data_IF_638097470328
#
_entry.id   IF_638097470328
#
_cell.length_a   1.000
_cell.length_b   1.000
_cell.length_c   1.000
_cell.angle_alpha   90.00
_cell.angle_beta   90.00
_cell.angle_gamma   90.00
#
_symmetry.space_group_name_H-M   'P 1'
#
loop_
_entity.id
_entity.type
_entity.pdbx_description
1 polymer ?
#
# COMPACT_ATOMS: atom_id res chain seq x y z
N UNK A 1 1.58 -7.82 -22.32
CA UNK A 1 -0.09 -7.84 -22.13
C UNK A 1 -0.16 -7.49 -20.36
N UNK A 2 0.30 -7.18 -19.29
CA UNK A 2 0.19 -7.09 -18.14
C UNK A 2 -0.93 -7.18 -17.58
N UNK A 3 -0.99 -8.61 -17.07
CA UNK A 3 -2.34 -9.18 -16.24
C UNK A 3 -2.35 -7.79 -14.96
N UNK A 4 -3.47 -7.32 -14.94
CA UNK A 4 -3.92 -6.44 -13.76
C UNK A 4 -3.58 -7.37 -12.48
N UNK A 5 -2.48 -6.84 -11.38
CA UNK A 5 -2.73 -6.69 -9.79
C UNK A 5 -4.11 -6.61 -9.77
N UNK A 6 -4.76 -7.36 -9.00
CA UNK A 6 -6.20 -6.90 -8.87
C UNK A 6 -6.26 -6.00 -7.78
N UNK A 7 -7.39 -5.39 -7.56
CA UNK A 7 -7.33 -4.21 -6.77
C UNK A 7 -7.38 -4.49 -5.04
N UNK A 8 -6.58 -3.62 -4.39
CA UNK A 8 -6.66 -3.82 -3.21
C UNK A 8 -7.66 -4.10 -2.61
N UNK A 9 -7.46 -5.31 -1.87
CA UNK A 9 -8.67 -5.63 -0.77
C UNK A 9 -8.46 -4.99 0.75
N UNK A 10 -9.42 -4.47 1.12
CA UNK A 10 -9.71 -4.05 2.37
C UNK A 10 -9.03 -4.63 3.51
N UNK A 11 -8.70 -5.77 3.71
CA UNK A 11 -7.91 -6.10 4.31
C UNK A 11 -6.26 -6.20 4.44
N UNK A 12 -5.57 -6.22 3.22
CA UNK A 12 -4.66 -5.03 2.70
C UNK A 12 -4.51 -3.91 2.88
N UNK A 13 -5.67 -2.75 2.84
CA UNK A 13 -5.46 -1.58 2.82
C UNK A 13 -5.20 -1.78 4.43
N UNK A 14 -6.19 -2.37 5.59
CA UNK A 14 -5.87 -2.17 6.90
C UNK A 14 -4.40 -2.69 7.50
N UNK A 15 -3.67 -3.72 6.63
CA UNK A 15 -2.82 -4.09 7.63
C UNK A 15 -1.82 -2.88 6.80
N UNK A 16 -1.63 -2.61 5.67
CA UNK A 16 -0.53 -1.64 5.58
C UNK A 16 -0.62 -0.20 6.28
N UNK A 17 -2.07 -0.04 6.77
CA UNK A 17 -2.11 1.22 7.36
C UNK A 17 -1.96 1.15 8.90
N UNK A 18 -1.89 -0.07 9.46
CA UNK A 18 -1.96 -0.35 10.58
C UNK A 18 -0.25 -0.83 10.73
N UNK A 19 0.61 -1.43 10.00
CA UNK A 19 2.26 -1.23 9.55
C UNK A 19 2.70 -0.14 9.50
N UNK A 20 2.02 1.28 8.61
CA UNK A 20 2.44 2.48 8.61
C UNK A 20 2.21 3.42 10.29
N UNK A 21 1.02 3.36 11.18
CA UNK A 21 0.72 3.23 12.12
C UNK A 21 1.47 2.68 13.72
N UNK A 22 1.91 1.57 13.50
CA UNK A 22 2.88 0.95 14.57
C UNK A 22 4.66 2.22 14.41
N UNK A 23 5.13 2.84 13.38
CA UNK A 23 5.85 3.24 12.84
C UNK A 23 5.81 4.92 13.15
N UNK A 24 4.41 5.33 13.14
CA UNK A 24 4.40 6.57 12.91
C UNK A 24 2.61 6.92 13.39
N UNK A 25 2.53 6.86 14.80
CA UNK A 25 1.54 6.14 15.50
C UNK A 25 0.22 7.65 15.61
N UNK A 26 0.64 8.47 15.20
CA UNK A 26 0.64 10.46 15.22
C UNK A 26 0.02 10.52 14.07
N UNK A 27 0.24 9.71 12.89
CA UNK A 27 -0.45 10.07 11.48
C UNK A 27 -1.72 10.29 11.42
N UNK A 28 -2.25 11.43 10.83
CA UNK A 28 -3.67 11.59 9.91
C UNK A 28 -3.59 11.02 8.85
N UNK A 29 -2.63 11.23 8.05
CA UNK A 29 -2.70 10.67 6.35
C UNK A 29 -1.88 9.57 6.13
N UNK A 30 -2.50 8.51 5.65
CA UNK A 30 -1.48 7.65 5.04
C UNK A 30 -1.97 7.33 3.46
N UNK A 31 -1.15 7.63 2.46
CA UNK A 31 -1.68 7.53 1.38
C UNK A 31 -0.53 5.87 0.76
N UNK A 32 -1.82 5.39 0.21
CA UNK A 32 -1.48 4.09 -0.26
C UNK A 32 -1.90 3.88 -1.85
N UNK A 33 -0.26 3.09 -2.36
CA UNK A 33 -0.56 3.64 -4.35
C UNK A 33 -1.26 2.29 -4.84
N UNK A 34 -2.25 2.37 -5.40
CA UNK A 34 -3.01 1.31 -5.93
C UNK A 34 -3.37 1.60 -7.49
N UNK A 35 -3.19 0.92 -8.51
CA UNK A 35 -3.42 1.38 -10.17
C UNK A 35 -4.95 0.92 -10.40
N UNK A 36 -5.29 0.17 -8.99
CA UNK A 36 -6.69 0.26 -10.00
C UNK A 36 -7.79 0.47 -9.05
N UNK A 37 -8.69 1.18 -9.43
CA UNK A 37 -9.78 1.08 -8.37
C UNK A 37 -10.71 0.29 -8.49
N UNK A 38 -11.28 -0.08 -7.09
CA UNK A 38 -12.51 -0.91 -6.73
C UNK A 38 -13.52 0.23 -5.90
N UNK A 39 -14.62 -0.47 -5.33
CA UNK A 39 -15.29 -0.14 -4.14
C UNK A 39 -14.85 -0.66 -2.95
N UNK A 40 -14.51 0.57 -2.16
CA UNK A 40 -14.01 0.35 -0.88
C UNK A 40 -15.06 0.77 -0.04
N UNK A 41 -15.42 0.62 1.45
CA UNK A 41 -16.25 1.28 2.51
C UNK A 41 -15.63 2.64 2.79
N UNK A 42 -16.31 3.64 2.67
CA UNK A 42 -15.90 5.02 2.84
C UNK A 42 -14.76 5.47 4.00
N UNK A 43 -15.35 4.43 5.32
CA UNK A 43 -14.57 4.64 6.75
C UNK A 43 -14.02 3.33 7.04
N UNK A 44 -12.73 3.38 7.37
CA UNK A 44 -12.40 2.24 8.44
C UNK A 44 -12.20 2.60 10.11
N UNK A 45 -12.02 1.61 10.74
CA UNK A 45 -11.54 1.91 12.29
C UNK A 45 -10.41 0.87 12.36
N UNK A 46 -9.32 1.76 12.91
CA UNK A 46 -7.87 1.58 12.73
C UNK A 46 -6.94 1.97 14.13
N UNK A 47 -6.47 1.14 15.06
CA UNK A 47 -5.71 1.71 16.30
C UNK A 47 -6.71 2.53 17.06
N UNK A 48 -8.77 1.89 17.00
CA UNK A 48 -9.38 2.86 18.14
C UNK A 48 -9.84 4.15 17.56
N UNK A 49 -9.17 4.60 16.05
CA UNK A 49 -9.23 5.78 15.56
C UNK A 49 -10.04 5.59 14.27
N UNK A 50 -10.73 6.42 13.60
CA UNK A 50 -11.95 6.27 12.00
C UNK A 50 -10.75 6.59 11.31
N UNK A 51 -10.89 6.09 10.12
CA UNK A 51 -9.84 6.62 8.73
C UNK A 51 -10.66 6.47 7.30
N UNK A 52 -11.06 7.43 6.96
CA UNK A 52 -12.08 8.08 5.38
C UNK A 52 -11.05 7.56 4.61
N UNK A 53 -11.50 6.38 3.77
CA UNK A 53 -11.01 5.90 2.32
C UNK A 53 -11.01 6.95 1.16
N UNK A 54 -9.84 7.38 0.23
CA UNK A 54 -10.62 8.50 -0.45
C UNK A 54 -9.63 8.31 -1.66
N UNK A 55 -10.09 7.93 -2.42
CA UNK A 55 -9.36 7.55 -4.39
C UNK A 55 -9.30 8.92 -4.28
N UNK A 56 -7.95 9.51 -4.93
CA UNK A 56 -7.82 10.39 -5.54
C UNK A 56 -6.68 9.88 -6.64
N UNK A 57 -7.15 10.10 -8.14
CA UNK A 57 -6.49 10.20 -9.41
C UNK A 57 -5.86 11.62 -9.79
N UNK A 58 -6.13 12.63 -9.12
CA UNK A 58 -5.23 13.97 -9.40
C UNK A 58 -4.32 13.85 -8.42
N UNK A 59 -3.84 15.34 -8.82
CA UNK A 59 -3.10 16.20 -7.04
C UNK A 59 -4.29 16.64 -7.09
N UNK A 60 -5.05 17.61 -7.33
CA UNK A 60 -5.94 18.35 -7.12
C UNK A 60 -6.79 17.81 -5.65
N UNK A 61 -7.60 16.28 -6.68
CA UNK A 61 -8.58 15.79 -5.61
C UNK A 61 -7.35 15.43 -4.30
N UNK A 62 -6.16 14.94 -4.32
CA UNK A 62 -5.63 14.73 -3.27
C UNK A 62 -5.26 16.25 -1.97
N UNK A 63 -5.43 17.30 -2.96
CA UNK A 63 -5.43 18.21 -1.67
C UNK A 63 -6.89 19.21 -1.47
N UNK A 64 -7.56 18.29 -2.46
CA UNK A 64 -9.70 18.61 -1.65
C UNK A 64 -9.66 17.83 -0.71
N UNK A 65 -9.33 16.48 -0.52
CA UNK A 65 -9.01 15.85 0.45
C UNK A 65 -8.65 16.06 1.72
N UNK A 66 -7.51 16.86 1.63
CA UNK A 66 -6.57 17.45 2.83
C UNK A 66 -6.99 18.14 3.51
N UNK A 67 -7.49 19.07 2.29
CA UNK A 67 -8.23 20.60 3.29
C UNK A 67 -9.90 19.67 3.79
N UNK A 68 -10.53 18.93 3.03
CA UNK A 68 -11.73 18.50 4.01
C UNK A 68 -11.31 17.80 5.43
N UNK A 69 -10.09 17.39 5.64
CA UNK A 69 -9.46 16.75 6.50
C UNK A 69 -9.06 17.94 7.36
N UNK A 70 -8.63 18.98 7.40
CA UNK A 70 -8.03 19.93 8.04
C UNK A 70 -9.08 20.79 8.31
N UNK A 71 -10.69 21.08 7.79
CA UNK A 71 -11.61 21.80 7.57
C UNK A 71 -12.69 20.81 8.89
N UNK A 72 -12.51 19.69 9.27
CA UNK A 72 -13.45 18.63 9.93
C UNK A 72 -12.29 17.84 11.04
N UNK A 73 -11.60 18.94 11.50
CA UNK A 73 -11.07 18.29 12.75
C UNK A 73 -11.55 18.91 14.15
N UNK A 74 -12.47 19.59 14.02
CA UNK A 74 -13.18 20.38 15.34
C UNK A 74 -14.37 19.31 15.80
N UNK A 75 -14.55 17.96 15.64
CA UNK A 75 -15.47 17.51 16.10
C UNK A 75 -14.93 16.20 16.40
N UNK A 76 -14.73 16.24 17.99
CA UNK A 76 -14.65 14.71 18.80
C UNK A 76 -13.66 13.77 18.83
N UNK A 77 -13.31 13.15 17.47
CA UNK A 77 -12.03 12.33 17.24
C UNK A 77 -11.57 12.57 15.69
N UNK A 78 -10.56 13.09 15.88
CA UNK A 78 -9.69 13.59 14.45
C UNK A 78 -9.51 12.25 13.72
N UNK A 79 -10.44 12.37 12.73
CA UNK A 79 -10.61 11.57 11.78
C UNK A 79 -9.60 11.37 11.04
N UNK A 80 -8.58 10.16 10.97
CA UNK A 80 -7.76 9.92 9.50
C UNK A 80 -8.54 10.09 8.48
N UNK A 81 -7.32 9.97 7.10
CA UNK A 81 -7.60 9.96 5.77
C UNK A 81 -6.30 8.01 5.35
N UNK A 82 -6.98 7.47 5.01
CA UNK A 82 -6.36 6.66 3.70
C UNK A 82 -6.79 7.50 2.26
N UNK A 83 -5.51 7.90 1.47
CA UNK A 83 -5.77 8.23 0.38
C UNK A 83 -4.81 7.01 -0.48
N UNK A 84 -6.37 6.88 -1.23
CA UNK A 84 -5.97 5.05 -2.24
C UNK A 84 -5.64 6.13 -3.83
N UNK A 85 -4.35 5.83 -4.48
CA UNK A 85 -3.80 6.68 -5.44
C UNK A 85 -3.08 6.04 -7.03
N UNK A 86 -3.63 5.99 -7.80
CA UNK A 86 -2.35 5.81 -8.72
C UNK A 86 -1.18 6.18 -8.84
N UNK A 87 -0.92 7.48 -8.47
CA UNK A 87 -0.16 8.86 -8.48
C UNK A 87 1.23 8.36 -7.91
N UNK A 88 2.63 8.53 -8.27
CA UNK A 88 3.89 8.91 -7.33
C UNK A 88 4.03 9.45 -6.36
N UNK A 89 4.76 9.63 -5.12
CA UNK A 89 4.66 10.59 -4.36
C UNK A 89 5.45 11.88 -5.25
N UNK A 90 5.81 11.52 -6.40
CA UNK A 90 6.42 12.58 -7.06
C UNK A 90 5.17 13.27 -8.33
N UNK A 91 4.13 13.12 -8.94
CA UNK A 91 3.23 13.32 -9.41
C UNK A 91 2.10 13.68 -8.49
N UNK A 92 2.12 13.83 -6.94
CA UNK A 92 1.00 14.57 -5.59
C UNK A 92 1.65 15.55 -5.70
N UNK A 93 2.91 15.68 -6.04
CA UNK A 93 3.94 17.02 -5.66
C UNK A 93 4.19 16.88 -3.89
N UNK A 94 4.99 18.03 -3.99
CA UNK A 94 5.82 17.92 -2.53
C UNK A 94 4.90 18.69 -1.10
N UNK A 95 3.53 19.49 -1.49
CA UNK A 95 2.87 20.30 -0.58
C UNK A 95 2.12 19.18 -0.16
N UNK A 96 1.79 18.27 -0.73
CA UNK A 96 0.49 17.05 -1.10
C UNK A 96 1.35 16.01 -0.10
N UNK A 97 2.66 15.52 -0.37
CA UNK A 97 3.37 14.49 0.12
C UNK A 97 4.50 15.02 1.40
N UNK A 98 4.54 16.51 1.79
CA UNK A 98 4.84 16.62 3.12
C UNK A 98 3.76 16.67 4.21
N UNK A 99 2.60 16.16 3.65
CA UNK A 99 1.43 16.12 4.89
C UNK A 99 0.67 14.69 5.11
N UNK A 100 1.71 13.69 4.29
CA UNK A 100 1.27 12.44 4.42
C UNK A 100 2.33 11.85 5.77
N UNK A 101 2.05 10.56 6.39
CA UNK A 101 2.75 9.87 7.24
C UNK A 101 3.98 9.77 6.50
N UNK A 102 5.12 9.85 7.33
CA UNK A 102 6.53 9.46 6.92
C UNK A 102 7.34 10.66 5.46
N UNK A 103 5.91 11.34 5.26
CA UNK A 103 6.35 12.30 3.70
C UNK A 103 6.57 11.10 2.79
N UNK A 104 5.61 10.05 2.28
CA UNK A 104 5.88 9.10 1.49
C UNK A 104 4.47 8.58 1.03
N UNK A 105 4.25 8.01 -0.49
CA UNK A 105 3.22 7.14 -0.97
C UNK A 105 3.77 5.71 -0.76
N UNK A 106 3.17 4.73 0.17
CA UNK A 106 3.46 3.44 0.47
C UNK A 106 2.52 3.17 -0.67
N UNK A 107 3.89 1.81 -1.18
CA UNK A 107 2.97 0.75 -1.68
C UNK A 107 2.27 -0.30 -1.72
N UNK A 108 1.66 -0.77 -2.05
CA UNK A 108 1.14 -2.14 -1.59
C UNK A 108 1.63 -3.44 -1.23
N UNK A 109 2.00 -4.11 -0.01
CA UNK A 109 3.04 -4.79 0.63
C UNK A 109 3.36 -5.90 -1.00
N UNK A 110 4.36 -5.50 -1.69
CA UNK A 110 4.81 -6.59 -3.29
C UNK A 110 4.91 -8.05 -2.58
N UNK A 111 5.82 -8.24 -0.97
CA UNK A 111 6.33 -9.91 -0.93
C UNK A 111 4.99 -10.34 -0.52
N UNK A 112 3.44 -10.27 0.00
CA UNK A 112 1.83 -10.73 0.14
C UNK A 112 1.94 -11.21 -1.73
N UNK A 113 2.02 -10.02 -2.79
CA UNK A 113 1.67 -10.53 -3.88
C UNK A 113 2.34 -11.83 -4.34
N UNK A 114 4.22 -11.36 -4.10
CA UNK A 114 5.52 -12.69 -4.19
C UNK A 114 5.02 -14.41 -3.59
N UNK A 115 4.69 -14.28 -2.86
CA UNK A 115 4.33 -14.85 -1.83
C UNK A 115 2.84 -15.82 -2.08
N UNK A 116 1.84 -15.45 -3.16
CA UNK A 116 1.10 -15.90 -3.59
C UNK A 116 1.16 -16.25 -4.98
N UNK A 117 2.05 -16.04 -6.09
CA UNK A 117 2.85 -16.42 -6.90
C UNK A 117 3.53 -17.06 -6.52
N UNK A 118 4.47 -17.32 -5.82
CA UNK A 118 5.21 -18.56 -5.52
C UNK A 118 4.85 -19.70 -4.73
N UNK A 119 3.30 -19.25 -4.32
CA UNK A 119 2.42 -20.48 -3.52
C UNK A 119 2.98 -20.81 -2.44
N UNK A 120 4.04 -19.56 -1.69
CA UNK A 120 4.22 -19.78 -0.74
C UNK A 120 3.33 -19.39 0.61
N UNK A 121 4.19 -20.25 1.60
CA UNK A 121 3.26 -20.08 2.99
C UNK A 121 3.66 -19.33 4.04
N UNK A 122 5.52 -18.55 3.68
CA UNK A 122 6.06 -17.88 4.50
C UNK A 122 6.62 -17.12 3.59
N UNK A 123 7.56 -16.17 3.90
CA UNK A 123 8.61 -15.10 3.25
C UNK A 123 9.82 -14.98 4.20
N UNK A 124 10.68 -15.42 3.71
CA UNK A 124 12.07 -15.11 4.48
C UNK A 124 11.95 -13.33 4.90
N UNK A 125 12.41 -13.09 6.31
CA UNK A 125 11.85 -12.01 6.74
C UNK A 125 12.74 -10.89 6.52
N UNK A 126 14.09 -11.23 5.95
CA UNK A 126 15.60 -11.08 5.27
C UNK A 126 15.10 -10.27 4.02
N UNK A 127 13.88 -11.17 3.26
CA UNK A 127 13.08 -10.64 1.70
C UNK A 127 12.49 -9.02 2.29
N UNK A 128 12.23 -8.65 3.25
CA UNK A 128 11.22 -7.86 3.67
C UNK A 128 12.06 -6.43 3.16
N UNK A 129 13.73 -6.02 3.23
CA UNK A 129 14.30 -5.05 3.37
C UNK A 129 14.90 -5.14 1.76
N UNK A 130 14.18 -6.01 0.89
CA UNK A 130 14.51 -5.76 -0.74
C UNK A 130 13.33 -5.74 -1.12
N UNK A 131 12.46 -4.99 -1.29
CA UNK A 131 11.07 -4.24 -1.54
C UNK A 131 10.96 -4.21 -3.15
N UNK A 132 11.94 -2.93 -3.73
CA UNK A 132 12.26 -3.24 -5.25
C UNK A 132 12.69 -4.75 -5.80
N UNK A 133 12.88 -5.90 -5.37
CA UNK A 133 13.02 -7.10 -5.69
C UNK A 133 11.57 -7.47 -5.35
N UNK A 134 10.92 -7.70 -4.72
CA UNK A 134 9.31 -8.05 -4.79
C UNK A 134 8.58 -7.29 -5.99
N UNK A 135 8.30 -5.95 -6.35
CA UNK A 135 8.22 -5.40 -7.49
C UNK A 135 8.58 -6.36 -8.80
N UNK A 136 10.00 -6.54 -9.20
CA UNK A 136 10.60 -6.81 -10.23
C UNK A 136 9.96 -8.31 -10.30
N UNK A 137 9.96 -9.16 -9.22
CA UNK A 137 9.32 -10.33 -9.04
C UNK A 137 7.62 -10.16 -9.33
N UNK A 138 6.85 -9.44 -9.41
CA UNK A 138 5.70 -9.75 -9.31
C UNK A 138 5.30 -9.08 -10.69
N UNK A 139 6.33 -8.11 -11.34
CA UNK A 139 6.67 -7.53 -12.82
C UNK A 139 6.65 -8.99 -13.93
N UNK A 140 7.90 -9.81 -13.52
CA UNK A 140 8.35 -10.63 -14.09
C UNK A 140 6.99 -11.91 -14.04
N UNK A 141 6.05 -11.81 -13.24
CA UNK A 141 5.02 -12.81 -13.62
C UNK A 141 4.31 -13.23 -14.76
N UNK A 142 4.46 -11.87 -15.28
CA UNK A 142 3.59 -11.47 -16.43
C UNK A 142 4.08 -12.34 -17.80
N UNK A 143 5.62 -13.10 -17.36
CA UNK A 143 6.71 -13.70 -18.18
C UNK A 143 5.88 -14.71 -18.49
N UNK A 144 5.71 -15.07 -17.28
CA UNK A 144 5.38 -17.07 -16.79
C UNK A 144 5.03 -16.86 -15.21
N UNK A 145 4.38 -17.90 -14.94
CA UNK A 145 4.24 -18.27 -13.37
C UNK A 145 5.58 -19.16 -13.05
N UNK A 146 6.08 -19.16 -11.51
CA UNK A 146 6.79 -19.33 -11.01
C UNK A 146 6.57 -20.56 -10.51
N UNK A 147 7.34 -21.30 -10.42
CA UNK A 147 7.50 -22.96 -10.27
C UNK A 147 6.76 -23.14 -8.20
N UNK A 148 6.22 -23.62 -7.77
CA UNK A 148 5.82 -23.18 -6.01
C UNK A 148 6.94 -24.21 -5.32
N UNK A 149 7.30 -23.03 -4.67
CA UNK A 149 8.40 -23.61 -3.64
C UNK A 149 7.86 -24.74 -2.35
N UNK A 150 8.62 -25.69 -2.57
CA UNK A 150 8.58 -27.00 -2.24
C UNK A 150 8.33 -26.97 -1.08
N UNK A 151 8.90 -26.33 0.18
CA UNK A 151 8.82 -26.34 1.16
C UNK A 151 7.69 -25.29 1.83
N UNK A 152 7.53 -24.61 0.90
CA UNK A 152 6.02 -23.39 1.19
C UNK A 152 6.87 -22.30 2.29
N UNK A 153 8.28 -22.13 2.05
CA UNK A 153 8.98 -21.00 2.06
C UNK A 153 9.87 -20.39 1.14
N UNK A 154 9.51 -19.15 1.22
CA UNK A 154 10.04 -18.58 -0.10
C UNK A 154 11.34 -17.38 0.60
N UNK A 155 12.67 -18.47 0.45
CA UNK A 155 13.84 -18.04 1.01
C UNK A 155 14.43 -17.06 0.06
N UNK A 156 15.93 -16.11 0.41
CA UNK A 156 16.46 -15.45 -0.55
C UNK A 156 17.44 -16.08 -1.88
N UNK A 157 17.32 -17.17 -1.48
CA UNK A 157 18.65 -17.78 -2.88
C UNK A 157 17.44 -18.24 -3.71
N UNK A 158 16.09 -18.60 -4.17
CA UNK A 158 15.13 -18.49 -4.75
C UNK A 158 14.55 -17.47 -5.38
N UNK A 159 14.34 -16.22 -4.60
CA UNK A 159 13.80 -14.86 -4.96
C UNK A 159 14.96 -14.85 -5.75
N UNK A 160 16.49 -14.78 -5.39
CA UNK A 160 17.58 -13.86 -6.63
C UNK A 160 17.46 -14.71 -7.35
N UNK A 161 16.98 -16.10 -8.08
CA UNK A 161 17.21 -16.56 -8.74
C UNK A 161 16.58 -16.43 -10.15
N UNK A 162 15.19 -15.50 -9.35
CA UNK A 162 14.48 -15.22 -10.36
C UNK A 162 14.11 -13.34 -10.55
N UNK A 163 15.12 -12.67 -10.21
CA UNK A 163 15.67 -11.26 -10.62
C UNK A 163 16.25 -11.43 -11.72
#
# INVERSE_FOLDING_TARGET
MTGPAGPLTLPQIEAQALAVLERASDAQVIAIQTRTKAVWPDAVQLSGRQFRLRWCESPLMAREALSSLEEGADEQAGAGLILLTPLSARDLGGDVVARLARAQVFQPDAWGMVQQLFKAREVDARLGRFRWMAQLLVERSSMGAYPPVPNGFLDMDTAWRHV
#
